data_IF_956832795346
#
_entry.id   IF_956832795346
#
_cell.length_a   1.000
_cell.length_b   1.000
_cell.length_c   1.000
_cell.angle_alpha   90.00
_cell.angle_beta   90.00
_cell.angle_gamma   90.00
#
_symmetry.space_group_name_H-M   'P 1'
#
loop_
_entity.id
_entity.type
_entity.pdbx_description
1 polymer ?
#
# COMPACT_ATOMS: atom_id res chain seq x y z
N UNK A 1 -37.29 5.64 -6.79
CA UNK A 1 -36.05 5.27 -7.62
C UNK A 1 -36.79 5.57 -8.81
N UNK A 2 -36.33 6.67 -9.50
CA UNK A 2 -37.32 6.54 -10.97
C UNK A 2 -36.20 5.83 -12.28
N UNK A 3 -36.78 6.26 -13.36
CA UNK A 3 -35.57 6.21 -14.63
C UNK A 3 -34.22 7.36 -15.09
N UNK A 4 -34.87 8.29 -14.21
CA UNK A 4 -34.36 9.46 -14.02
C UNK A 4 -32.98 9.45 -12.91
N UNK A 5 -32.88 8.48 -12.36
CA UNK A 5 -31.80 8.24 -11.02
C UNK A 5 -31.30 7.10 -11.75
N UNK A 6 -31.18 6.39 -13.08
CA UNK A 6 -30.20 5.48 -13.65
C UNK A 6 -29.33 5.73 -14.51
N UNK A 7 -28.28 5.62 -13.96
CA UNK A 7 -27.10 6.32 -14.93
C UNK A 7 -26.89 5.64 -15.77
N UNK A 8 -27.23 4.12 -15.67
CA UNK A 8 -26.00 3.27 -16.72
C UNK A 8 -27.24 1.59 -16.59
N UNK A 9 -27.63 1.37 -17.81
CA UNK A 9 -27.97 -0.10 -17.40
C UNK A 9 -26.87 -1.15 -17.86
N UNK A 10 -27.22 -2.10 -17.28
CA UNK A 10 -26.51 -4.04 -18.61
C UNK A 10 -25.17 -3.63 -18.03
N UNK A 11 -24.09 -4.06 -19.45
CA UNK A 11 -22.87 -4.48 -19.20
C UNK A 11 -22.20 -3.17 -18.49
N UNK A 12 -22.56 -2.04 -19.24
CA UNK A 12 -22.36 -0.21 -18.80
C UNK A 12 -21.90 -0.05 -17.18
N UNK A 13 -23.33 -0.55 -16.81
CA UNK A 13 -23.70 -0.12 -15.16
C UNK A 13 -22.61 -1.09 -14.60
N UNK A 14 -22.18 -1.93 -14.88
CA UNK A 14 -21.19 -3.01 -14.09
C UNK A 14 -19.62 -2.09 -14.68
N UNK A 15 -19.65 -1.68 -15.41
CA UNK A 15 -18.16 -1.28 -15.67
C UNK A 15 -18.19 0.39 -15.00
N UNK A 16 -19.18 1.20 -14.95
CA UNK A 16 -19.02 1.96 -14.36
C UNK A 16 -18.82 1.85 -13.00
N UNK A 17 -19.85 0.86 -11.97
CA UNK A 17 -19.46 0.40 -10.96
C UNK A 17 -18.26 0.09 -10.35
N UNK A 18 -17.69 -0.70 -11.02
CA UNK A 18 -16.26 -1.30 -11.13
C UNK A 18 -15.24 -0.37 -11.33
N UNK A 19 -15.48 0.53 -12.08
CA UNK A 19 -14.25 1.81 -12.08
C UNK A 19 -14.44 2.87 -10.99
N UNK A 20 -15.90 2.87 -10.52
CA UNK A 20 -15.80 3.84 -9.34
C UNK A 20 -15.59 3.33 -8.30
N UNK A 21 -15.63 1.66 -7.74
CA UNK A 21 -15.24 1.18 -6.74
C UNK A 21 -13.79 1.21 -6.89
N UNK A 22 -12.91 1.00 -8.16
CA UNK A 22 -11.29 1.31 -7.77
C UNK A 22 -10.56 2.58 -7.56
N UNK A 23 -11.60 3.54 -7.85
CA UNK A 23 -10.98 5.16 -7.56
C UNK A 23 -11.42 5.26 -5.78
N UNK A 24 -12.51 4.38 -5.49
CA UNK A 24 -12.74 4.20 -3.71
C UNK A 24 -11.97 3.69 -3.12
N UNK A 25 -10.84 2.66 -3.58
CA UNK A 25 -9.99 2.29 -2.94
C UNK A 25 -8.66 2.99 -3.02
N UNK A 26 -8.71 3.46 -3.92
CA UNK A 26 -7.53 4.38 -3.45
C UNK A 26 -7.86 5.73 -1.95
N UNK A 27 -9.33 6.31 -2.73
CA UNK A 27 -9.59 7.11 -0.66
C UNK A 27 -9.69 6.34 0.36
N UNK A 28 -9.41 4.99 0.26
CA UNK A 28 -9.34 4.15 1.49
C UNK A 28 -8.48 4.41 2.09
N UNK A 29 -7.28 4.01 0.97
CA UNK A 29 -6.20 4.05 1.95
C UNK A 29 -5.49 5.57 2.13
N UNK A 30 -5.90 6.59 1.59
CA UNK A 30 -5.76 8.14 1.48
C UNK A 30 -6.49 8.72 3.33
N UNK A 31 -7.72 8.19 3.45
CA UNK A 31 -8.52 8.11 4.62
C UNK A 31 -7.33 7.16 6.01
N UNK A 32 -7.46 6.19 5.77
CA UNK A 32 -6.08 5.49 7.07
C UNK A 32 -4.91 6.52 6.82
N UNK A 33 -4.26 6.56 5.77
CA UNK A 33 -3.01 7.57 6.25
C UNK A 33 -3.51 9.15 7.02
N UNK A 34 -4.56 9.83 6.70
CA UNK A 34 -5.04 10.58 7.54
C UNK A 34 -5.23 10.77 9.48
N UNK A 35 -5.48 9.41 9.53
CA UNK A 35 -6.43 8.77 10.39
C UNK A 35 -5.09 8.58 11.34
N UNK A 36 -3.79 7.62 11.19
CA UNK A 36 -2.79 7.32 11.71
C UNK A 36 -1.61 8.45 11.50
N UNK A 37 -2.08 9.34 10.69
CA UNK A 37 -0.84 10.50 11.14
C UNK A 37 -1.39 11.42 12.23
N UNK A 38 -3.11 11.49 12.44
CA UNK A 38 -3.45 12.02 13.81
C UNK A 38 -3.03 11.34 14.68
N UNK A 39 -3.23 9.49 15.04
CA UNK A 39 -2.95 8.90 16.13
C UNK A 39 -1.62 9.42 16.45
N UNK A 40 -0.05 9.56 15.22
CA UNK A 40 0.72 9.54 15.58
C UNK A 40 1.05 10.80 16.46
N UNK A 41 0.11 12.12 16.24
CA UNK A 41 0.66 13.58 16.52
C UNK A 41 0.36 12.88 18.20
N UNK A 42 -1.01 12.86 18.04
CA UNK A 42 -1.64 12.60 19.96
C UNK A 42 -0.94 11.80 20.17
N UNK A 43 0.09 10.45 19.99
CA UNK A 43 0.55 9.49 20.77
C UNK A 43 2.05 9.98 21.17
N UNK A 44 2.72 10.93 19.99
CA UNK A 44 4.17 11.67 20.48
C UNK A 44 3.71 12.92 21.56
N UNK A 45 2.53 13.79 21.62
CA UNK A 45 2.06 14.44 22.25
C UNK A 45 2.16 14.22 23.67
N UNK A 46 1.02 12.75 23.94
CA UNK A 46 1.32 12.49 24.75
C UNK A 46 2.54 11.84 25.77
N UNK A 47 3.14 11.50 25.16
CA UNK A 47 4.07 10.29 25.52
C UNK A 47 5.43 11.69 26.29
N UNK A 48 5.16 12.69 25.07
CA UNK A 48 6.49 13.99 25.26
C UNK A 48 5.71 14.44 26.84
N UNK A 49 4.35 14.39 26.82
CA UNK A 49 4.66 15.40 28.56
C UNK A 49 3.97 14.19 29.89
N UNK A 50 3.89 12.58 29.69
CA UNK A 50 3.43 11.94 30.29
C UNK A 50 4.47 11.43 31.10
N UNK A 51 5.11 11.79 32.72
CA UNK A 51 6.15 10.95 33.46
C UNK A 51 5.90 9.80 34.35
N UNK A 52 7.06 8.50 34.15
CA UNK A 52 6.54 7.96 34.71
C UNK A 52 7.98 7.33 35.34
N UNK A 53 7.80 6.91 36.84
CA UNK A 53 9.00 6.49 37.39
C UNK A 53 9.88 7.78 37.28
N UNK A 54 9.73 9.10 37.10
CA UNK A 54 10.82 9.99 36.78
C UNK A 54 11.59 10.56 35.69
N UNK A 55 10.68 9.81 34.58
CA UNK A 55 11.04 9.73 33.22
C UNK A 55 10.06 10.06 32.12
N UNK A 56 10.19 10.75 30.90
CA UNK A 56 8.87 10.90 29.98
C UNK A 56 8.82 9.41 29.31
N UNK A 57 7.38 9.57 29.13
CA UNK A 57 7.63 7.95 28.23
C UNK A 57 8.25 7.91 26.71
N UNK A 58 8.61 8.96 26.40
CA UNK A 58 9.73 8.97 25.10
C UNK A 58 11.23 8.64 25.76
N UNK A 59 11.43 8.72 26.53
CA UNK A 59 12.76 8.19 27.30
C UNK A 59 12.81 6.71 27.37
N UNK A 60 12.06 5.78 27.04
CA UNK A 60 12.07 4.69 27.08
C UNK A 60 12.40 4.18 26.21
N UNK A 61 13.14 3.25 25.87
CA UNK A 61 14.26 2.49 24.73
C UNK A 61 12.91 1.55 23.90
N UNK A 62 12.02 1.06 24.49
CA UNK A 62 10.86 -0.19 23.67
C UNK A 62 9.62 1.16 23.29
N UNK A 63 9.65 2.40 23.92
CA UNK A 63 8.46 3.41 23.32
C UNK A 63 9.50 4.28 21.90
N UNK A 64 10.85 4.42 22.15
CA UNK A 64 11.51 4.77 21.06
C UNK A 64 11.41 3.74 19.82
N UNK A 65 11.25 2.33 20.19
CA UNK A 65 10.95 1.50 18.60
C UNK A 65 10.05 1.57 18.23
N UNK A 66 8.96 1.57 19.40
CA UNK A 66 7.79 1.60 18.59
C UNK A 66 7.26 3.01 17.78
N UNK A 67 7.74 4.15 18.29
CA UNK A 67 7.57 5.55 17.44
C UNK A 67 8.34 5.42 15.85
N UNK A 68 9.76 5.01 16.11
CA UNK A 68 10.54 4.56 14.85
C UNK A 68 10.00 3.27 13.75
N UNK A 69 9.29 2.19 14.28
CA UNK A 69 8.75 1.32 13.68
C UNK A 69 7.33 2.18 13.00
N UNK A 70 6.77 2.51 13.92
CA UNK A 70 5.45 3.37 13.56
C UNK A 70 5.88 4.44 12.87
N UNK A 71 6.48 5.51 12.71
CA UNK A 71 7.16 6.45 11.40
C UNK A 71 7.77 6.24 10.17
N UNK A 72 8.30 4.98 10.06
CA UNK A 72 8.88 4.29 8.99
C UNK A 72 7.43 3.74 8.42
N UNK A 73 6.68 2.79 8.80
CA UNK A 73 5.19 2.52 8.06
C UNK A 73 4.46 3.55 7.37
N UNK A 74 4.21 4.87 8.84
CA UNK A 74 3.80 5.70 7.94
C UNK A 74 4.37 6.65 7.21
N UNK A 75 6.02 6.76 6.86
CA UNK A 75 5.93 7.52 6.03
C UNK A 75 6.22 6.48 4.85
N UNK A 76 6.15 5.39 4.73
CA UNK A 76 5.86 4.33 3.48
C UNK A 76 4.22 4.50 3.16
N UNK A 77 3.66 4.74 3.96
CA UNK A 77 1.88 4.51 3.23
C UNK A 77 1.53 6.24 2.44
N UNK A 78 2.86 7.60 3.03
CA UNK A 78 2.67 8.84 2.39
C UNK A 78 2.68 8.50 1.28
N UNK A 79 4.56 7.87 1.23
CA UNK A 79 5.44 7.98 -0.02
C UNK A 79 4.59 7.17 -1.15
N UNK A 80 4.33 5.99 -0.66
CA UNK A 80 3.46 5.20 -1.56
C UNK A 80 1.90 5.72 -2.19
N UNK A 81 1.83 6.39 -1.13
CA UNK A 81 0.22 7.14 -1.78
C UNK A 81 0.46 8.58 -2.78
N UNK A 82 1.67 9.50 -2.36
CA UNK A 82 1.83 9.87 -3.63
C UNK A 82 2.26 9.48 -4.71
N UNK A 83 2.88 8.84 -4.73
CA UNK A 83 3.19 8.12 -6.44
C UNK A 83 2.31 7.15 -6.93
N UNK A 84 1.23 6.49 -5.57
CA UNK A 84 0.31 6.08 -6.76
C UNK A 84 -0.93 7.37 -6.87
N UNK A 85 -1.21 8.06 -6.73
CA UNK A 85 -1.62 9.21 -7.15
C UNK A 85 -1.31 10.44 -8.06
N UNK A 86 0.32 10.21 -8.81
CA UNK A 86 0.63 10.37 -9.91
C UNK A 86 0.43 9.72 -11.22
N UNK A 87 0.43 8.20 -10.85
CA UNK A 87 0.02 7.01 -11.67
C UNK A 87 -1.71 6.86 -11.95
N UNK A 88 -2.47 7.02 -10.72
CA UNK A 88 -3.62 7.58 -10.87
C UNK A 88 -4.41 8.73 -11.90
N UNK A 89 -3.72 9.58 -11.62
CA UNK A 89 -3.99 10.99 -12.62
C UNK A 89 -3.22 11.22 -13.81
N UNK A 90 -2.03 10.06 -13.88
CA UNK A 90 -0.94 10.11 -15.61
C UNK A 90 -2.32 9.12 -16.12
N UNK A 91 -3.29 8.59 -15.81
CA UNK A 91 -3.86 7.03 -16.07
C UNK A 91 -4.44 7.61 -17.67
N UNK A 92 -4.41 6.44 -18.74
CA UNK A 92 -4.97 7.05 -19.74
C UNK A 92 -5.13 5.50 -20.69
N UNK A 93 -6.18 4.78 -21.63
CA UNK A 93 -6.41 3.98 -22.46
C UNK A 93 -5.17 3.16 -22.57
N UNK A 94 -4.00 3.47 -22.63
CA UNK A 94 -2.87 2.83 -23.07
C UNK A 94 -1.87 2.50 -21.27
N UNK A 95 -2.31 3.44 -20.64
CA UNK A 95 -1.20 3.14 -19.36
C UNK A 95 -2.46 3.39 -18.40
N UNK A 96 -2.45 1.93 -17.91
CA UNK A 96 -3.37 1.61 -16.46
C UNK A 96 -2.54 1.08 -15.43
N UNK A 97 -1.44 1.06 -15.07
CA UNK A 97 -0.77 0.64 -14.11
C UNK A 97 -1.68 1.06 -12.67
N UNK A 98 -1.77 1.90 -12.75
CA UNK A 98 -2.41 2.45 -11.62
C UNK A 98 -3.80 1.12 -11.10
N UNK A 99 -4.19 0.26 -12.23
CA UNK A 99 -4.96 -0.54 -11.37
C UNK A 99 -4.54 -1.64 -10.48
N UNK A 100 -2.96 -1.63 -10.76
CA UNK A 100 -2.58 -2.40 -9.66
C UNK A 100 -1.92 -1.88 -8.30
N UNK A 101 -1.70 0.01 -8.54
CA UNK A 101 -2.24 0.47 -6.64
C UNK A 101 -2.67 0.97 -6.10
N UNK A 102 -3.94 1.30 -6.69
CA UNK A 102 -5.21 1.18 -6.04
C UNK A 102 -5.63 0.39 -5.06
N UNK A 103 -5.76 -1.15 -5.47
CA UNK A 103 -5.99 -2.71 -4.39
C UNK A 103 -4.94 -2.28 -3.59
N UNK A 104 -3.61 -2.06 -3.88
CA UNK A 104 -2.12 -2.27 -2.78
C UNK A 104 -2.83 -1.11 -1.86
N UNK A 105 -2.98 0.30 -2.27
CA UNK A 105 -3.74 1.50 -1.84
C UNK A 105 -4.72 1.13 -0.50
N UNK A 106 -5.93 0.53 -0.93
CA UNK A 106 -6.86 0.20 -0.18
C UNK A 106 -6.45 -1.21 0.16
N UNK A 107 -5.67 -1.95 0.44
CA UNK A 107 -5.62 -3.25 1.13
C UNK A 107 -4.02 -3.36 2.17
N UNK A 108 -2.93 -2.96 1.53
CA UNK A 108 -1.58 -2.74 2.16
C UNK A 108 -1.87 -1.64 2.96
N UNK A 109 -2.16 -0.69 2.51
CA UNK A 109 -2.51 0.68 3.02
C UNK A 109 -3.19 0.69 4.46
N UNK A 110 -4.04 0.07 3.91
CA UNK A 110 -5.29 0.27 5.34
C UNK A 110 -5.21 -0.72 6.33
N UNK A 111 -4.31 -1.68 5.85
CA UNK A 111 -3.62 -2.81 7.35
C UNK A 111 -2.90 -2.26 7.48
N UNK A 112 -1.46 -1.43 6.94
CA UNK A 112 -0.70 -1.06 7.80
C UNK A 112 -1.20 -0.02 8.83
N UNK A 113 -2.12 1.16 8.56
CA UNK A 113 -2.71 1.62 9.29
C UNK A 113 -3.58 1.51 10.55
N UNK A 114 -4.32 0.06 10.56
CA UNK A 114 -4.31 -0.63 11.68
C UNK A 114 -3.05 -0.62 12.91
N UNK A 115 -2.48 -2.03 11.99
CA UNK A 115 -0.70 -2.18 12.19
C UNK A 115 -0.06 -0.56 13.26
N UNK A 116 -0.05 0.03 12.03
CA UNK A 116 0.68 1.67 13.37
C UNK A 116 -0.65 1.89 14.28
N UNK A 117 -1.56 2.54 14.16
CA UNK A 117 -2.52 2.96 15.16
C UNK A 117 -2.69 2.02 16.33
N UNK A 118 -2.18 0.37 16.35
CA UNK A 118 -2.32 -0.57 17.44
C UNK A 118 -0.84 -0.18 17.78
N UNK A 119 0.26 -0.04 17.50
CA UNK A 119 1.59 0.16 18.06
C UNK A 119 1.78 1.62 18.93
N UNK A 120 0.85 2.26 18.37
CA UNK A 120 0.88 4.19 18.61
C UNK A 120 -0.17 3.79 20.20
N UNK A 121 -1.17 2.93 20.35
CA UNK A 121 -2.34 2.92 21.03
C UNK A 121 -1.51 2.11 22.71
N UNK A 122 -0.55 0.81 22.19
CA UNK A 122 0.62 0.67 23.49
C UNK A 122 1.14 1.67 23.45
N UNK A 123 1.79 3.11 23.37
CA UNK A 123 2.11 3.97 23.52
C UNK A 123 1.10 5.05 24.73
N UNK A 124 0.26 5.47 23.87
CA UNK A 124 -0.91 5.84 24.99
C UNK A 124 -1.60 4.93 26.15
N UNK A 125 -1.34 3.29 26.04
CA UNK A 125 -2.10 3.09 26.98
C UNK A 125 -3.45 3.15 27.44
N UNK A 126 -3.72 2.86 28.45
CA UNK A 126 -5.20 2.84 28.72
C UNK A 126 -5.97 4.42 28.69
N UNK A 127 -5.53 5.64 28.30
CA UNK A 127 -6.13 6.65 27.98
C UNK A 127 -6.96 6.74 27.05
N UNK A 128 -5.89 5.68 25.92
CA UNK A 128 -7.11 5.47 24.39
C UNK A 128 -8.35 4.61 24.13
N UNK A 129 -8.73 4.21 25.69
CA UNK A 129 -9.88 3.71 25.68
C UNK A 129 -11.14 4.86 26.27
N UNK A 130 -10.64 6.06 27.16
CA UNK A 130 -11.74 7.17 27.13
C UNK A 130 -12.19 7.43 25.76
N UNK A 131 -14.04 7.36 26.28
CA UNK A 131 -14.49 7.30 25.50
C UNK A 131 -14.45 9.10 24.58
N UNK A 132 -13.88 9.91 24.90
CA UNK A 132 -13.71 11.34 24.13
C UNK A 132 -12.80 11.07 23.36
N UNK A 133 -12.02 10.32 23.59
CA UNK A 133 -10.11 10.19 23.34
C UNK A 133 -10.59 9.62 21.67
N UNK A 134 -9.50 10.28 20.78
CA UNK A 134 -9.22 9.96 19.28
C UNK A 134 -9.27 8.62 18.99
N UNK A 135 -8.13 8.23 19.69
CA UNK A 135 -7.97 6.65 19.54
C UNK A 135 -9.28 5.13 19.39
N UNK A 136 -10.46 5.70 20.66
CA UNK A 136 -11.47 4.85 20.73
C UNK A 136 -12.10 4.82 19.75
N UNK A 137 -12.35 5.73 19.05
CA UNK A 137 -13.21 6.71 17.85
C UNK A 137 -12.18 6.19 16.13
N UNK A 138 -10.99 6.03 16.23
CA UNK A 138 -10.28 5.89 14.88
C UNK A 138 -9.94 4.16 14.85
N UNK A 139 -10.24 3.61 16.01
CA UNK A 139 -9.86 2.42 15.90
C UNK A 139 -11.01 1.45 14.82
N UNK A 140 -12.19 1.77 15.23
CA UNK A 140 -13.48 1.40 14.51
C UNK A 140 -13.93 1.71 12.77
N UNK A 141 -13.16 2.96 12.67
CA UNK A 141 -12.96 3.11 11.45
C UNK A 141 -11.81 2.67 10.65
N UNK A 142 -10.55 2.62 10.94
CA UNK A 142 -9.21 1.98 10.39
C UNK A 142 -9.88 0.32 10.43
N UNK A 143 -10.52 -0.46 11.52
CA UNK A 143 -11.30 -1.68 11.01
C UNK A 143 -11.80 -2.35 10.11
N UNK A 144 -12.72 -1.00 9.70
CA UNK A 144 -13.95 -0.93 8.48
C UNK A 144 -13.27 -0.88 7.31
N UNK A 145 -11.96 0.16 7.02
CA UNK A 145 -11.33 -0.10 5.73
C UNK A 145 -10.90 -1.20 5.11
N UNK A 146 -9.89 -1.92 5.34
CA UNK A 146 -9.60 -3.16 4.77
C UNK A 146 -10.85 -3.73 4.40
N UNK A 147 -12.17 -3.79 4.90
CA UNK A 147 -13.63 -4.35 4.80
C UNK A 147 -14.15 -4.24 3.49
N UNK A 148 -14.35 -2.50 3.46
CA UNK A 148 -14.89 -1.86 2.29
C UNK A 148 -14.52 -2.09 0.99
N UNK A 149 -15.04 -1.89 -0.55
CA UNK A 149 -14.89 -1.85 -1.68
C UNK A 149 -13.88 -3.47 -2.13
N UNK A 150 -14.59 -4.65 -1.44
CA UNK A 150 -13.90 -5.81 -1.21
C UNK A 150 -13.25 -5.80 -0.27
N UNK A 151 -13.09 -7.45 0.34
CA UNK A 151 -11.89 -7.69 1.34
C UNK A 151 -10.60 -7.72 1.17
N UNK A 152 -9.85 -8.22 1.90
CA UNK A 152 -8.68 -8.17 1.89
C UNK A 152 -7.77 -9.29 0.87
N UNK A 153 -8.83 -10.61 0.59
CA UNK A 153 -8.69 -11.41 0.47
C UNK A 153 -9.25 -11.16 -1.23
N UNK A 154 -10.20 -10.51 -1.74
CA UNK A 154 -10.93 -10.19 -2.85
C UNK A 154 -9.90 -9.30 -3.59
N UNK A 155 -9.05 -8.44 -2.95
CA UNK A 155 -7.96 -7.37 -3.44
C UNK A 155 -6.61 -8.27 -3.85
N UNK A 156 -6.37 -8.80 -2.99
CA UNK A 156 -5.06 -9.65 -3.30
C UNK A 156 -5.52 -10.67 -4.28
N UNK A 157 -6.52 -11.29 -4.34
CA UNK A 157 -6.77 -11.92 -5.67
C UNK A 157 -6.71 -11.34 -6.86
N UNK A 158 -7.03 -10.17 -6.73
CA UNK A 158 -6.98 -8.89 -8.15
C UNK A 158 -5.33 -8.45 -8.41
N UNK A 159 -4.94 -8.46 -7.59
CA UNK A 159 -3.15 -7.82 -7.55
C UNK A 159 -2.24 -9.59 -7.79
N UNK A 160 -2.65 -10.28 -7.29
CA UNK A 160 -1.73 -11.94 -7.62
C UNK A 160 -2.07 -11.91 -9.03
N UNK A 161 -3.52 -11.71 -9.98
CA UNK A 161 -2.80 -11.73 -11.30
C UNK A 161 -2.53 -11.29 -12.11
N UNK A 162 -1.70 -10.29 -11.80
CA UNK A 162 -1.05 -8.93 -12.52
C UNK A 162 0.63 -9.00 -11.97
N UNK A 163 1.02 -10.39 -11.16
CA UNK A 163 2.39 -10.99 -10.78
C UNK A 163 3.24 -11.32 -12.23
N UNK A 164 2.45 -12.29 -13.31
CA UNK A 164 3.50 -12.59 -14.24
C UNK A 164 3.73 -11.06 -15.27
N UNK A 165 3.02 -10.50 -15.04
CA UNK A 165 3.59 -9.15 -16.07
C UNK A 165 4.08 -8.06 -15.14
N UNK A 166 4.26 -8.25 -14.20
CA UNK A 166 4.82 -7.29 -13.36
C UNK A 166 6.13 -8.23 -13.25
N UNK A 167 6.96 -9.11 -13.49
CA UNK A 167 8.22 -9.48 -12.88
C UNK A 167 8.32 -10.27 -14.39
N UNK A 168 7.74 -10.77 -15.27
CA UNK A 168 8.32 -11.14 -16.48
C UNK A 168 7.60 -10.50 -17.68
N UNK A 169 7.12 -9.57 -17.89
CA UNK A 169 6.45 -9.35 -19.12
C UNK A 169 6.95 -7.18 -19.10
N UNK A 170 7.78 -7.19 -18.82
CA UNK A 170 7.67 -5.52 -18.86
C UNK A 170 8.12 -4.56 -19.83
N UNK A 171 7.43 -3.78 -19.81
CA UNK A 171 6.85 -2.90 -21.36
C UNK A 171 7.71 -1.61 -20.89
N UNK A 172 8.05 -0.66 -22.01
CA UNK A 172 8.54 0.53 -21.80
C UNK A 172 7.49 1.45 -21.65
N UNK A 173 7.05 2.45 -20.92
CA UNK A 173 6.47 3.66 -20.76
C UNK A 173 7.35 4.99 -20.43
N UNK A 174 6.69 5.98 -20.52
CA UNK A 174 7.05 7.12 -20.45
C UNK A 174 7.19 7.60 -19.11
N UNK A 175 7.85 7.94 -18.51
CA UNK A 175 8.11 8.74 -17.07
C UNK A 175 7.09 9.51 -16.64
N UNK A 176 6.43 9.14 -15.61
CA UNK A 176 5.40 9.98 -14.73
C UNK A 176 6.09 11.14 -13.84
N UNK A 177 6.09 12.64 -14.60
CA UNK A 177 6.41 13.55 -13.72
C UNK A 177 5.58 13.56 -11.88
N UNK A 178 6.12 14.38 -11.49
CA UNK A 178 4.94 14.52 -9.95
C UNK A 178 3.47 15.28 -10.96
N UNK A 179 2.35 14.86 -10.08
CA UNK A 179 0.97 15.45 -10.99
C UNK A 179 0.21 16.07 -9.58
N UNK A 180 1.02 17.00 -9.11
CA UNK A 180 0.32 17.76 -8.35
C UNK A 180 -0.55 19.19 -8.77
N UNK A 181 -0.50 19.63 -10.01
CA UNK A 181 -0.88 20.78 -10.71
C UNK A 181 -2.16 20.64 -10.61
N UNK A 182 -2.94 21.58 -11.57
CA UNK A 182 -4.66 21.64 -11.99
C UNK A 182 -4.47 20.66 -13.36
N UNK A 183 -4.28 19.47 -13.43
CA UNK A 183 -4.60 18.10 -14.38
C UNK A 183 -5.98 18.12 -14.59
N UNK A 184 -5.80 17.66 -16.14
CA UNK A 184 -7.28 16.92 -16.47
C UNK A 184 -7.08 15.50 -15.86
N UNK A 185 -8.15 14.90 -15.11
CA UNK A 185 -8.33 14.05 -14.49
C UNK A 185 -9.34 13.05 -15.36
N UNK A 186 -10.07 13.74 -16.59
CA UNK A 186 -11.23 12.80 -17.26
C UNK A 186 -11.52 11.34 -17.77
N UNK A 187 -9.68 11.40 -17.48
CA UNK A 187 -9.93 9.92 -17.97
C UNK A 187 -10.62 9.06 -16.91
N UNK A 188 -10.21 9.13 -15.48
CA UNK A 188 -10.77 8.75 -14.60
C UNK A 188 -12.55 8.53 -14.44
N UNK A 189 -13.03 9.26 -15.05
CA UNK A 189 -14.45 9.55 -15.14
C UNK A 189 -15.19 8.50 -16.50
N UNK A 190 -14.14 8.69 -17.40
CA UNK A 190 -14.42 7.63 -18.80
C UNK A 190 -13.52 6.17 -18.94
N UNK A 191 -13.24 5.99 -17.84
CA UNK A 191 -12.33 4.77 -17.99
C UNK A 191 -12.78 3.45 -19.25
N UNK A 192 -14.10 3.62 -19.55
CA UNK A 192 -14.36 2.03 -20.58
C UNK A 192 -14.74 1.09 -20.03
N UNK A 193 -14.54 -0.26 -20.35
CA UNK A 193 -14.58 -1.22 -20.39
C UNK A 193 -13.49 -1.73 -19.01
N UNK A 194 -13.56 -2.51 -18.03
CA UNK A 194 -12.80 -3.41 -17.52
C UNK A 194 -12.27 -4.63 -17.78
N UNK A 195 -12.80 -4.88 -19.03
CA UNK A 195 -12.46 -6.32 -19.85
C UNK A 195 -10.68 -5.80 -19.84
N UNK A 196 -9.82 -7.02 -19.85
CA UNK A 196 -9.16 -7.47 -20.21
C UNK A 196 -7.17 -7.18 -19.09
N UNK A 197 -7.91 -6.46 -17.77
CA UNK A 197 -7.33 -6.62 -16.26
C UNK A 197 -5.78 -7.14 -16.29
N UNK A 198 -5.74 -8.63 -16.76
CA UNK A 198 -4.73 -9.41 -16.92
C UNK A 198 -3.97 -9.61 -18.15
N UNK A 199 -4.35 -8.01 -19.02
CA UNK A 199 -3.29 -7.83 -19.73
C UNK A 199 -1.96 -6.10 -19.65
N UNK A 200 -2.51 -5.61 -18.32
CA UNK A 200 -1.98 -4.71 -17.75
C UNK A 200 -0.62 -5.20 -17.55
N UNK A 201 -0.17 -4.25 -18.36
CA UNK A 201 1.62 -4.30 -18.12
C UNK A 201 2.80 -3.44 -17.60
N UNK A 202 3.91 -3.70 -17.02
CA UNK A 202 4.38 -2.71 -15.96
C UNK A 202 5.55 -1.95 -16.40
N UNK A 203 6.24 -1.19 -16.38
CA UNK A 203 7.52 -0.98 -16.57
C UNK A 203 8.56 -1.84 -16.10
N UNK A 204 9.92 -2.06 -15.96
CA UNK A 204 10.72 -2.79 -15.16
C UNK A 204 11.13 -2.02 -13.76
N UNK A 205 10.47 -2.58 -12.73
CA UNK A 205 10.73 -2.78 -11.55
C UNK A 205 12.24 -2.45 -10.70
N UNK A 206 13.04 -3.20 -11.57
CA UNK A 206 14.70 -2.66 -11.18
C UNK A 206 14.98 -1.93 -11.71
N UNK A 207 14.47 -1.05 -12.22
CA UNK A 207 14.38 0.66 -12.78
C UNK A 207 14.86 1.24 -11.24
N UNK A 208 13.84 1.11 -10.45
CA UNK A 208 13.35 1.81 -9.18
C UNK A 208 14.35 1.37 -7.86
N UNK A 209 14.71 -0.09 -7.55
CA UNK A 209 15.89 -0.57 -6.88
C UNK A 209 17.06 -0.14 -7.41
N UNK A 210 17.18 -0.16 -8.61
CA UNK A 210 18.61 0.13 -9.30
C UNK A 210 19.37 1.25 -9.11
N UNK A 211 18.49 2.40 -8.82
CA UNK A 211 18.43 3.54 -8.83
C UNK A 211 19.38 4.05 -6.96
N UNK A 212 19.07 3.18 -6.32
CA UNK A 212 19.28 3.55 -4.87
C UNK A 212 20.32 2.22 -4.16
N UNK A 213 21.77 2.49 -3.37
CA UNK A 213 22.68 1.64 -3.23
C UNK A 213 22.46 1.70 -1.45
N UNK A 214 21.66 1.36 -0.75
CA UNK A 214 21.25 1.39 0.67
C UNK A 214 21.22 0.17 1.08
N UNK A 215 21.97 -0.26 2.60
CA UNK A 215 22.46 -1.59 3.02
C UNK A 215 20.95 -2.41 3.04
N UNK A 216 20.13 -2.10 3.78
CA UNK A 216 18.74 -2.87 3.44
C UNK A 216 17.78 -2.85 2.25
N UNK A 217 18.07 -1.42 1.42
CA UNK A 217 17.12 -1.44 -0.03
C UNK A 217 18.07 -2.75 -0.90
N UNK A 218 19.24 -3.31 -0.34
CA UNK A 218 20.50 -4.16 -1.31
C UNK A 218 19.44 -5.48 -0.72
N UNK A 219 19.07 -5.94 0.83
CA UNK A 219 18.76 -7.07 1.40
C UNK A 219 17.12 -7.47 0.74
N UNK A 220 16.48 -6.14 0.75
CA UNK A 220 15.54 -6.36 0.19
C UNK A 220 15.65 -6.98 -1.71
N UNK A 221 16.15 -6.36 -2.50
CA UNK A 221 16.60 -6.86 -3.85
C UNK A 221 17.21 -8.11 -3.99
N UNK A 222 18.46 -8.75 -3.11
CA UNK A 222 18.49 -10.10 -2.89
C UNK A 222 17.50 -11.15 -2.27
N UNK A 223 16.41 -10.76 -1.36
CA UNK A 223 15.22 -11.44 -0.60
C UNK A 223 14.18 -11.32 -2.38
N UNK A 224 13.78 -10.30 -3.26
CA UNK A 224 12.88 -10.12 -4.40
C UNK A 224 13.99 -11.22 -5.39
N UNK A 225 14.90 -11.22 -5.33
CA UNK A 225 15.86 -11.89 -6.72
C UNK A 225 15.61 -13.90 -6.28
N UNK A 226 16.06 -13.56 -4.88
CA UNK A 226 15.19 -15.52 -4.39
C UNK A 226 13.57 -15.67 -4.63
N UNK A 227 13.33 -14.87 -4.41
CA UNK A 227 11.63 -14.66 -4.65
C UNK A 227 11.52 -14.99 -6.25
N UNK A 228 11.57 -14.07 -6.96
CA UNK A 228 11.69 -13.98 -8.88
C UNK A 228 12.15 -15.58 -9.31
N UNK A 229 13.41 -16.33 -8.33
CA UNK A 229 14.28 -17.33 -8.77
C UNK A 229 12.99 -18.48 -8.81
N UNK A 230 12.37 -18.78 -7.49
CA UNK A 230 11.58 -19.57 -6.68
C UNK A 230 10.45 -19.36 -7.44
N UNK A 231 9.95 -18.49 -8.25
CA UNK A 231 8.57 -18.22 -8.64
C UNK A 231 8.92 -18.89 -10.39
N UNK A 232 10.09 -18.75 -10.87
CA UNK A 232 10.46 -19.44 -12.42
C UNK A 232 10.61 -20.65 -12.27
N UNK A 233 11.42 -21.31 -11.02
CA UNK A 233 11.25 -22.72 -10.87
C UNK A 233 10.41 -23.39 -10.65
N UNK A 234 9.22 -22.94 -10.19
CA UNK A 234 8.00 -23.74 -9.92
C UNK A 234 6.93 -23.06 -10.79
N UNK A 235 7.11 -22.71 -11.84
CA UNK A 235 6.45 -22.78 -12.91
C UNK A 235 5.06 -22.74 -13.01
N UNK A 236 4.36 -24.33 -13.67
CA UNK A 236 3.71 -24.40 -13.98
C UNK A 236 2.87 -25.15 -12.72
N UNK A 237 3.65 -25.72 -11.54
CA UNK A 237 2.72 -25.92 -10.49
C UNK A 237 2.53 -25.21 -9.43
N UNK A 238 3.21 -23.88 -9.63
CA UNK A 238 2.93 -22.79 -9.21
C UNK A 238 1.40 -22.23 -9.45
N UNK A 239 1.35 -21.84 -10.66
CA UNK A 239 -0.13 -21.89 -10.84
C UNK A 239 -1.41 -23.05 -10.34
N UNK A 240 -0.71 -24.07 -10.43
CA UNK A 240 -1.86 -25.17 -9.54
C UNK A 240 -2.28 -24.95 -8.81
N UNK A 241 -0.99 -24.46 -7.76
CA UNK A 241 -1.03 -23.88 -6.26
C UNK A 241 -1.81 -23.34 -6.00
N UNK A 242 -1.54 -21.87 -6.94
CA UNK A 242 -2.15 -20.56 -6.36
C UNK A 242 -4.08 -20.86 -6.85
N UNK A 243 -4.26 -21.47 -7.56
CA UNK A 243 -5.84 -21.96 -8.07
C UNK A 243 -6.29 -23.27 -6.82
N UNK A 244 -5.74 -23.61 -6.58
CA UNK A 244 -6.32 -24.90 -5.67
C UNK A 244 -5.66 -24.39 -4.18
N UNK A 245 -5.21 -23.50 -3.55
CA UNK A 245 -4.99 -23.39 -2.62
C UNK A 245 -4.96 -21.76 -2.05
N UNK A 246 -5.81 -21.01 -1.42
CA UNK A 246 -6.16 -19.90 -1.36
C UNK A 246 -5.16 -18.95 -0.50
N UNK A 247 -4.67 -19.87 0.78
CA UNK A 247 -3.97 -19.31 1.58
C UNK A 247 -2.19 -19.00 1.00
N UNK A 248 -2.18 -20.26 0.23
CA UNK A 248 -0.74 -20.10 -0.31
C UNK A 248 -0.59 -18.41 -1.50
N UNK A 249 -2.02 -18.27 -2.28
CA UNK A 249 -2.42 -17.31 -3.26
C UNK A 249 -1.93 -16.14 -2.41
N UNK A 250 -2.47 -15.90 -1.08
CA UNK A 250 -2.42 -15.24 -0.22
C UNK A 250 -0.74 -14.92 -0.24
N UNK A 251 -0.14 -15.89 0.18
CA UNK A 251 1.18 -15.45 0.96
C UNK A 251 1.89 -14.37 -0.22
N UNK A 252 1.71 -15.57 -1.36
CA UNK A 252 2.73 -15.05 -2.49
C UNK A 252 2.28 -13.52 -2.99
N UNK A 253 1.09 -13.60 -2.50
CA UNK A 253 0.45 -11.92 -2.60
C UNK A 253 1.14 -10.97 -2.05
N UNK A 254 1.34 -11.32 -1.00
CA UNK A 254 1.63 -10.63 0.04
C UNK A 254 3.11 -9.97 -0.43
N UNK A 255 3.83 -11.11 -0.28
CA UNK A 255 5.36 -10.74 -0.85
C UNK A 255 5.51 -9.84 -2.51
N UNK A 256 4.88 -9.95 -3.37
CA UNK A 256 4.41 -9.33 -4.82
C UNK A 256 3.73 -7.85 -4.18
N UNK A 257 3.01 -8.08 -3.61
CA UNK A 257 2.81 -6.57 -3.12
C UNK A 257 3.25 -5.96 -2.72
N UNK A 258 4.28 -6.43 -1.55
CA UNK A 258 5.55 -5.62 -1.07
C UNK A 258 6.58 -5.36 -1.89
N UNK A 259 6.69 -5.90 -3.27
CA UNK A 259 7.92 -5.71 -4.00
C UNK A 259 7.52 -4.11 -4.66
N UNK A 260 5.86 -4.27 -5.12
CA UNK A 260 5.52 -2.95 -5.98
C UNK A 260 5.14 -1.75 -4.98
N UNK A 261 4.77 -2.42 -3.64
CA UNK A 261 5.06 -1.03 -3.00
C UNK A 261 6.08 -0.27 -2.35
N UNK A 262 7.12 -1.42 -2.50
CA UNK A 262 8.78 -0.51 -2.49
C UNK A 262 9.23 0.27 -3.20
N UNK A 263 8.47 -0.68 -4.93
CA UNK A 263 9.26 0.19 -5.60
C UNK A 263 8.37 1.73 -6.12
N UNK A 264 7.08 1.37 -5.61
CA UNK A 264 7.27 3.25 -5.81
C UNK A 264 7.48 3.97 -4.78
N UNK A 265 7.90 4.02 -3.25
CA UNK A 265 8.04 4.38 -2.18
C UNK A 265 9.89 4.93 -2.73
N UNK A 266 10.37 4.05 -3.96
CA UNK A 266 11.89 4.52 -4.15
C UNK A 266 11.66 5.30 -5.02
N UNK A 267 10.73 5.37 -5.97
CA UNK A 267 10.15 6.68 -7.04
C UNK A 267 9.80 8.18 -5.91
N UNK A 268 8.89 7.46 -5.38
CA UNK A 268 8.88 8.71 -4.83
C UNK A 268 9.59 9.67 -3.53
N UNK A 269 10.38 8.57 -2.73
CA UNK A 269 11.51 9.44 -2.35
C UNK A 269 12.31 9.88 -3.16
N UNK A 270 12.89 10.11 -4.28
CA UNK A 270 13.71 10.19 -4.98
C UNK A 270 13.00 11.68 -5.65
N UNK A 271 11.47 11.77 -5.75
CA UNK A 271 10.84 12.67 -6.24
C UNK A 271 10.83 13.68 -5.06
N UNK A 272 10.77 13.57 -3.83
CA UNK A 272 10.41 14.55 -2.59
C UNK A 272 11.68 14.54 -2.00
N UNK A 273 12.90 14.02 -2.23
CA UNK A 273 14.40 14.13 -2.06
C UNK A 273 14.25 13.60 -0.33
N UNK A 274 14.03 12.50 0.06
CA UNK A 274 13.79 12.06 1.06
C UNK A 274 14.81 11.22 1.53
N UNK A 275 15.69 12.01 2.84
CA UNK A 275 17.31 11.34 4.02
C UNK A 275 17.08 9.64 3.22
N UNK A 276 18.16 9.47 2.53
CA UNK A 276 18.47 8.18 2.41
C UNK A 276 18.65 7.24 4.19
N UNK A 277 19.17 8.07 5.24
CA UNK A 277 18.32 7.08 6.39
C UNK A 277 17.04 6.75 6.60
N UNK A 278 16.18 7.55 6.80
CA UNK A 278 14.68 7.32 6.46
C UNK A 278 14.43 6.30 5.63
N UNK A 279 15.12 6.31 4.15
CA UNK A 279 14.68 5.31 2.96
C UNK A 279 15.46 3.89 3.60
N UNK A 280 16.06 3.94 3.75
CA UNK A 280 16.89 3.04 4.66
C UNK A 280 16.35 2.05 5.72
N UNK A 281 15.73 3.09 6.91
CA UNK A 281 14.88 2.08 8.08
C UNK A 281 14.15 1.75 7.65
N UNK A 282 13.71 2.29 6.26
CA UNK A 282 11.42 1.82 6.06
C UNK A 282 12.17 0.86 4.83
N UNK A 283 13.33 0.41 4.98
CA UNK A 283 13.49 -1.01 4.05
C UNK A 283 13.80 -1.97 5.05
N UNK A 284 14.31 -1.90 5.94
CA UNK A 284 14.62 -2.19 7.54
C UNK A 284 13.63 -3.61 7.80
N UNK A 285 11.74 -2.11 7.73
CA UNK A 285 10.89 -2.49 7.89
C UNK A 285 10.28 -3.70 6.67
N UNK A 286 10.28 -3.53 5.82
CA UNK A 286 10.16 -4.35 4.82
C UNK A 286 11.19 -5.49 4.49
N UNK A 287 12.24 -5.31 4.74
CA UNK A 287 13.12 -6.81 4.74
C UNK A 287 12.58 -8.15 6.08
N UNK A 288 12.30 -7.47 7.39
CA UNK A 288 11.10 -8.16 8.15
C UNK A 288 9.94 -8.58 8.23
N UNK A 289 8.86 -7.32 6.99
CA UNK A 289 7.74 -8.02 6.91
C UNK A 289 8.13 -9.30 5.62
N UNK A 290 8.79 -8.92 4.43
CA UNK A 290 9.07 -10.15 3.70
C UNK A 290 9.57 -11.24 3.99
N UNK A 291 10.16 -11.29 5.27
CA UNK A 291 10.84 -13.18 5.79
C UNK A 291 9.49 -13.39 6.51
N UNK A 292 8.91 -12.68 7.33
CA UNK A 292 7.47 -13.15 7.77
C UNK A 292 6.55 -13.89 6.80
N UNK A 293 6.02 -13.11 5.62
CA UNK A 293 5.58 -13.62 4.56
C UNK A 293 5.73 -14.59 3.87
N UNK A 294 7.16 -15.27 3.96
CA UNK A 294 8.11 -16.03 3.60
C UNK A 294 8.02 -17.13 4.14
N UNK A 295 7.59 -17.24 5.55
CA UNK A 295 7.54 -18.40 6.87
C UNK A 295 5.67 -18.95 6.53
N UNK A 296 4.97 -17.77 6.26
CA UNK A 296 3.65 -18.20 6.26
C UNK A 296 3.41 -19.18 4.71
#
# INVERSE_FOLDING_TARGET
ITDADISARGPKAWDDMLNTINICKFNIGSGATGIVTHSFYESLNHAAHRNVYGKYVTDFPHVKRLFLDSFCRLAAMKLFGLRATDYMRAASAEDKRYLLYNPIMKMKVAIQGEEVHEMLWDIIAAKGFEKDNYFSQAVVELRGFPKLEGTRHVNMALIAKLLPNFFFNPKEYPEIPRMNGPENDDYLFQQGPTRGYGKIQFHDYNIAYNSVDLPNVNVFKEQINAFVEWLMLSGMELKDQMLGDFDFLLAVGEIFTLVAYGQLIIESAAIEEIDEELLNQIFDVFVRDFSRYALD
#
